data_IF_738634278824
#
_entry.id   IF_738634278824
#
_cell.length_a   1.000
_cell.length_b   1.000
_cell.length_c   1.000
_cell.angle_alpha   90.00
_cell.angle_beta   90.00
_cell.angle_gamma   90.00
#
_symmetry.space_group_name_H-M   'P 1'
#
loop_
_entity.id
_entity.type
_entity.pdbx_description
1 polymer ?
#
# COMPACT_ATOMS: atom_id res chain seq x y z
N UNK A 1 2.28 6.68 7.86
CA UNK A 1 0.98 5.70 8.30
C UNK A 1 1.04 4.91 6.84
N UNK A 2 1.35 3.64 6.91
CA UNK A 2 0.76 2.49 5.76
C UNK A 2 -0.90 2.51 5.66
N UNK A 3 -1.48 2.47 4.90
CA UNK A 3 -3.09 1.61 4.96
C UNK A 3 -2.88 0.43 4.24
N UNK A 4 -3.66 -0.59 4.94
CA UNK A 4 -3.98 -1.53 4.41
C UNK A 4 -5.60 -1.78 3.77
N UNK A 5 -6.13 -1.63 2.32
CA UNK A 5 -7.48 -1.65 2.09
C UNK A 5 -7.85 -2.79 1.09
N UNK A 6 -9.05 -3.45 1.62
CA UNK A 6 -9.39 -3.85 0.16
C UNK A 6 -10.48 -5.18 0.90
N UNK A 7 -11.50 -5.41 -0.06
CA UNK A 7 -11.79 -5.25 -1.49
C UNK A 7 -11.59 -3.96 -2.45
N UNK A 8 -11.12 -3.52 -3.06
CA UNK A 8 -12.12 -2.11 -3.36
C UNK A 8 -13.12 -2.12 -3.90
N UNK A 9 -13.80 -1.12 -4.56
CA UNK A 9 -15.29 -1.37 -5.02
C UNK A 9 -15.01 -1.17 -6.25
N UNK A 10 -16.15 -1.72 -6.86
CA UNK A 10 -15.60 -2.27 -8.76
C UNK A 10 -16.65 -1.63 -9.49
N UNK A 11 -17.71 -0.76 -8.71
CA UNK A 11 -18.69 0.44 -9.38
C UNK A 11 -17.68 1.98 -9.25
N UNK A 12 -16.60 1.97 -9.04
CA UNK A 12 -15.87 3.24 -8.64
C UNK A 12 -14.65 2.92 -9.89
N UNK A 13 -14.52 4.52 -10.38
CA UNK A 13 -13.19 5.15 -11.32
C UNK A 13 -12.39 5.65 -10.22
N UNK A 14 -12.85 6.14 -8.93
CA UNK A 14 -12.13 6.90 -7.69
C UNK A 14 -12.50 6.75 -6.41
N UNK A 15 -11.18 6.91 -5.55
CA UNK A 15 -11.81 6.86 -4.08
C UNK A 15 -11.22 8.11 -3.92
N UNK A 16 -12.02 8.91 -2.88
CA UNK A 16 -11.10 9.92 -2.24
C UNK A 16 -11.08 10.08 -0.73
N UNK A 17 -9.83 10.04 -0.11
CA UNK A 17 -9.49 10.16 1.45
C UNK A 17 -9.35 11.07 1.90
N UNK A 18 -10.74 11.86 2.38
CA UNK A 18 -10.85 12.65 3.18
C UNK A 18 -10.49 12.44 4.70
N UNK A 19 -9.22 13.70 5.07
CA UNK A 19 -8.49 13.27 5.83
C UNK A 19 -8.53 14.50 6.78
N UNK A 20 -8.22 14.45 8.48
CA UNK A 20 -8.53 15.75 9.01
C UNK A 20 -6.94 15.28 10.02
N UNK A 21 -5.79 16.63 9.66
CA UNK A 21 -4.92 16.97 10.13
C UNK A 21 -4.68 17.42 11.23
N UNK A 22 -4.82 16.99 12.39
CA UNK A 22 -4.79 17.60 13.82
C UNK A 22 -3.38 17.97 14.12
N UNK A 23 -2.57 19.11 14.48
CA UNK A 23 -1.70 19.27 14.98
C UNK A 23 -1.52 19.58 17.02
N UNK A 24 -0.26 19.96 17.50
CA UNK A 24 -0.52 19.58 18.76
C UNK A 24 -0.43 20.49 19.74
N UNK A 25 -0.95 21.95 18.47
CA UNK A 25 -1.57 23.17 19.22
C UNK A 25 -2.73 22.80 19.05
N UNK A 26 -3.65 22.25 18.77
CA UNK A 26 -5.29 21.43 18.50
C UNK A 26 -5.38 22.34 16.80
N UNK A 27 -4.84 22.76 16.45
CA UNK A 27 -5.17 23.51 15.02
C UNK A 27 -5.29 21.59 13.82
N UNK A 28 -6.91 22.01 13.26
CA UNK A 28 -6.95 21.07 12.47
C UNK A 28 -6.80 21.22 10.96
N UNK A 29 -6.64 21.09 10.00
CA UNK A 29 -6.07 21.10 9.03
C UNK A 29 -7.35 19.70 7.80
N UNK A 30 -8.18 20.40 7.13
CA UNK A 30 -9.47 19.69 6.85
C UNK A 30 -9.09 19.60 4.83
N UNK A 31 -8.06 18.18 5.09
CA UNK A 31 -8.11 17.55 3.71
C UNK A 31 -9.14 16.76 3.10
N UNK A 32 -10.01 17.67 2.82
CA UNK A 32 -11.61 17.04 2.68
C UNK A 32 -12.40 17.85 1.41
N UNK A 33 -11.41 18.92 0.57
CA UNK A 33 -12.04 19.39 -0.82
C UNK A 33 -11.83 18.36 -1.90
N UNK A 34 -12.71 18.12 -2.80
CA UNK A 34 -12.67 17.64 -3.57
C UNK A 34 -11.92 18.24 -4.96
N UNK A 35 -11.22 17.37 -6.33
CA UNK A 35 -10.41 17.83 -7.24
C UNK A 35 -11.81 18.75 -7.63
N UNK A 36 -11.88 20.20 -8.22
CA UNK A 36 -12.86 20.60 -9.11
C UNK A 36 -12.42 20.16 -10.22
N UNK A 37 -13.44 20.31 -10.82
CA UNK A 37 -13.78 19.68 -12.56
C UNK A 37 -13.33 20.83 -13.46
N UNK A 38 -12.97 22.18 -13.08
CA UNK A 38 -12.16 23.15 -13.69
C UNK A 38 -10.69 23.47 -13.86
N UNK A 39 -10.18 22.20 -12.52
CA UNK A 39 -8.67 21.73 -12.64
C UNK A 39 -8.50 23.50 -12.09
N UNK A 40 -9.05 23.78 -10.76
CA UNK A 40 -8.90 24.79 -9.93
C UNK A 40 -8.08 23.80 -9.02
N UNK A 41 -7.10 23.96 -8.39
CA UNK A 41 -6.37 23.32 -7.21
C UNK A 41 -6.86 23.69 -5.89
N UNK A 42 -7.56 23.23 -4.78
CA UNK A 42 -8.32 23.46 -3.53
C UNK A 42 -6.70 24.17 -2.80
N UNK A 43 -7.15 24.62 -1.64
CA UNK A 43 -6.45 25.12 -0.57
C UNK A 43 -5.65 23.76 0.16
N UNK A 44 -6.43 22.48 0.52
CA UNK A 44 -6.30 21.87 1.13
C UNK A 44 -7.30 20.28 0.20
N UNK A 45 -6.49 19.79 -0.59
CA UNK A 45 -6.98 19.03 -1.57
C UNK A 45 -7.17 17.13 -1.05
N UNK A 46 -8.46 16.86 -0.92
CA UNK A 46 -8.30 15.64 -0.86
C UNK A 46 -7.36 14.51 -1.27
N UNK A 47 -7.07 13.71 -0.97
CA UNK A 47 -5.79 12.99 -1.91
C UNK A 47 -6.76 11.96 -2.24
N UNK A 48 -6.60 11.51 -3.69
CA UNK A 48 -7.11 10.76 -4.60
C UNK A 48 -6.65 9.39 -5.19
N UNK A 49 -7.26 8.72 -5.25
CA UNK A 49 -7.16 6.66 -5.68
C UNK A 49 -7.62 6.86 -6.81
N UNK A 50 -7.27 6.82 -7.71
CA UNK A 50 -7.89 6.40 -9.24
C UNK A 50 -7.64 5.04 -9.05
N UNK A 51 -8.53 4.07 -9.76
CA UNK A 51 -8.86 2.39 -9.51
C UNK A 51 -8.97 2.32 -11.32
N UNK A 52 -7.98 1.41 -10.77
CA UNK A 52 -8.07 0.57 -12.50
C UNK A 52 -8.86 -0.63 -12.89
N UNK A 53 -9.17 -0.60 -13.70
CA UNK A 53 -9.92 -2.04 -14.23
C UNK A 53 -9.77 -3.07 -13.69
N UNK A 54 -10.26 -4.13 -12.85
CA UNK A 54 -9.96 -5.26 -12.70
C UNK A 54 -9.47 -5.73 -13.63
N UNK A 55 -7.60 -6.07 -13.87
CA UNK A 55 -7.60 -7.53 -14.50
C UNK A 55 -7.97 -8.57 -13.89
N UNK A 56 -7.89 -9.69 -14.91
CA UNK A 56 -8.82 -10.77 -14.52
C UNK A 56 -7.69 -12.06 -13.20
N UNK A 57 -6.80 -11.43 -12.80
CA UNK A 57 -6.41 -11.78 -11.57
C UNK A 57 -6.12 -10.61 -10.31
N UNK A 58 -7.24 -11.48 -9.33
CA UNK A 58 -8.00 -10.16 -8.29
C UNK A 58 -6.92 -10.18 -7.07
N UNK A 59 -6.74 -8.67 -7.13
CA UNK A 59 -5.82 -8.08 -6.10
C UNK A 59 -6.56 -8.68 -4.49
N UNK A 60 -6.25 -9.48 -4.25
CA UNK A 60 -7.30 -9.97 -2.55
C UNK A 60 -7.29 -10.94 -2.17
N UNK A 61 -6.02 -12.02 -2.48
CA UNK A 61 -6.06 -13.04 -1.89
C UNK A 61 -4.62 -13.41 -0.61
N UNK A 62 -4.94 -12.27 0.15
CA UNK A 62 -4.18 -13.08 1.19
C UNK A 62 -4.25 -14.35 2.04
N UNK A 63 -3.75 -15.07 1.50
CA UNK A 63 -3.47 -16.84 1.79
C UNK A 63 -3.01 -16.44 3.28
N UNK A 64 -4.03 -16.63 3.90
CA UNK A 64 -3.35 -16.79 5.58
C UNK A 64 -2.99 -18.05 5.20
N UNK A 65 -1.96 -18.37 5.19
CA UNK A 65 -1.10 -19.75 5.57
C UNK A 65 -0.53 -19.60 7.03
N UNK A 66 -1.30 -20.52 7.95
CA UNK A 66 -0.58 -20.64 9.34
C UNK A 66 -0.11 -21.77 9.51
N UNK A 67 1.28 -22.22 9.70
CA UNK A 67 2.02 -23.33 10.30
C UNK A 67 2.35 -24.50 9.27
N UNK A 68 3.46 -24.77 9.02
CA UNK A 68 4.14 -25.66 10.26
C UNK A 68 5.74 -25.68 9.78
N UNK A 69 6.19 -25.49 11.22
CA UNK A 69 7.79 -26.15 11.28
C UNK A 69 8.47 -26.90 10.65
N UNK A 70 9.93 -26.96 10.27
CA UNK A 70 10.37 -28.16 9.06
C UNK A 70 11.51 -28.08 9.12
N UNK A 71 13.03 -28.00 10.04
CA UNK A 71 14.10 -27.76 10.20
C UNK A 71 14.36 -29.18 9.71
N UNK A 72 15.05 -29.51 8.89
CA UNK A 72 16.32 -30.83 8.56
C UNK A 72 17.12 -29.69 7.97
N UNK A 73 18.48 -29.69 8.26
CA UNK A 73 20.23 -29.64 7.79
C UNK A 73 20.38 -30.95 7.08
N UNK A 74 21.45 -30.01 6.37
CA UNK A 74 22.47 -31.67 5.48
C UNK A 74 23.56 -30.41 5.03
N UNK A 75 24.54 -31.24 5.75
CA UNK A 75 26.19 -30.47 4.94
C UNK A 75 26.59 -31.59 4.18
N UNK A 76 27.84 -30.88 3.88
CA UNK A 76 28.82 -31.72 3.20
C UNK A 76 29.28 -31.33 1.59
N UNK A 77 30.11 -30.93 0.73
CA UNK A 77 31.45 -30.62 1.68
C UNK A 77 32.69 -30.50 0.55
N UNK A 78 33.75 -29.82 0.65
CA UNK A 78 35.02 -29.72 0.38
C UNK A 78 35.39 -28.72 -0.93
N UNK A 79 36.41 -28.10 -1.16
CA UNK A 79 37.72 -27.78 -0.54
C UNK A 79 38.37 -26.59 -0.84
N UNK A 80 39.24 -26.51 -0.50
CA UNK A 80 40.23 -25.10 -0.29
C UNK A 80 40.69 -24.64 -1.90
N UNK A 81 41.01 -23.39 -2.13
CA UNK A 81 42.48 -22.95 -3.10
C UNK A 81 42.33 -22.46 -3.54
N UNK A 82 43.49 -20.98 -3.15
CA UNK A 82 43.68 -20.18 -3.72
C UNK A 82 43.28 -18.66 -3.69
N UNK A 83 44.43 -18.04 -3.03
CA UNK A 83 44.61 -16.79 -3.26
C UNK A 83 45.72 -16.84 -4.49
N UNK A 84 45.89 -15.79 -5.50
CA UNK A 84 47.08 -14.94 -5.74
C UNK A 84 46.26 -13.60 -7.03
N UNK A 85 47.35 -12.60 -6.45
CA UNK A 85 47.67 -11.31 -7.41
C UNK A 85 46.22 -10.70 -7.79
#
# INVERSE_FOLDING_TARGET
FPLSLGPLPEDADQLVFKALQTYSNKEVVRWIEEPKSDGSEPDDPAPVLVLSAAADDAHGSAANGSASDGKTGTAAGGDEGGHDK
#
